data_IF_621421606056
#
_entry.id   IF_621421606056
#
_cell.length_a   1.000
_cell.length_b   1.000
_cell.length_c   1.000
_cell.angle_alpha   90.00
_cell.angle_beta   90.00
_cell.angle_gamma   90.00
#
_symmetry.space_group_name_H-M   'P 1'
#
loop_
_entity.id
_entity.type
_entity.pdbx_description
1 polymer ?
#
# COMPACT_ATOMS: atom_id res chain seq x y z
N UNK A 1 4.39 3.41 11.21
CA UNK A 1 4.73 2.50 9.71
C UNK A 1 5.89 3.40 9.24
N UNK A 2 6.93 2.82 8.91
CA UNK A 2 7.88 3.14 8.46
C UNK A 2 8.83 2.38 7.11
N UNK A 3 8.85 3.14 6.16
CA UNK A 3 9.49 3.04 4.81
C UNK A 3 10.50 1.45 5.74
N UNK A 4 10.55 0.31 5.08
CA UNK A 4 11.50 -1.02 4.52
C UNK A 4 11.92 -1.30 3.42
N UNK A 5 11.44 -1.39 2.68
CA UNK A 5 12.09 -1.69 1.26
C UNK A 5 10.68 -1.60 0.45
N UNK A 6 11.50 -1.73 -0.91
CA UNK A 6 10.86 -1.40 -1.92
C UNK A 6 11.20 -1.52 -3.62
N UNK A 7 10.36 -1.72 -4.53
CA UNK A 7 11.17 -2.10 -5.40
C UNK A 7 10.06 -1.87 -6.70
N UNK A 8 10.08 -1.45 -7.89
CA UNK A 8 9.59 -0.65 -8.90
C UNK A 8 9.29 0.60 -9.26
N UNK A 9 9.84 1.56 -8.19
CA UNK A 9 9.61 2.55 -8.50
C UNK A 9 10.71 3.70 -9.14
N UNK A 10 10.31 4.49 -10.04
CA UNK A 10 10.98 5.65 -10.20
C UNK A 10 11.81 6.56 -9.62
N UNK A 11 11.13 7.01 -8.60
CA UNK A 11 12.19 8.05 -7.54
C UNK A 11 12.09 7.68 -6.39
N UNK A 12 12.16 8.58 -5.47
CA UNK A 12 12.12 8.14 -4.09
C UNK A 12 11.43 8.55 -2.81
N UNK A 13 9.92 8.29 -3.93
CA UNK A 13 8.96 8.88 -3.26
C UNK A 13 8.07 8.28 -1.84
N UNK A 14 8.76 7.12 -1.55
CA UNK A 14 8.34 6.13 -0.51
C UNK A 14 9.34 6.16 0.83
N UNK A 15 10.92 6.69 0.39
CA UNK A 15 11.66 6.45 1.10
C UNK A 15 12.48 6.99 2.64
N UNK A 16 11.25 8.30 2.49
CA UNK A 16 11.19 8.76 3.59
C UNK A 16 9.94 8.89 4.52
N UNK A 17 9.06 7.97 4.28
CA UNK A 17 7.65 8.03 4.82
C UNK A 17 7.32 7.49 6.13
N UNK A 18 6.63 8.50 6.60
CA UNK A 18 6.45 7.63 8.49
C UNK A 18 5.24 8.13 8.79
N UNK A 19 4.44 6.96 8.57
CA UNK A 19 3.21 7.15 8.57
C UNK A 19 2.45 6.89 10.36
N UNK A 20 1.71 7.16 10.71
CA UNK A 20 1.09 6.68 11.88
C UNK A 20 0.14 5.20 11.60
N UNK A 21 -0.29 4.87 12.46
CA UNK A 21 -1.31 4.15 12.52
C UNK A 21 -2.90 4.96 12.17
N UNK A 22 -3.78 4.65 11.10
CA UNK A 22 -4.82 5.43 10.79
C UNK A 22 -4.44 6.78 9.84
N UNK A 23 -3.13 6.95 9.43
CA UNK A 23 -2.93 7.85 8.70
C UNK A 23 -2.82 7.50 7.27
N UNK A 24 -3.46 7.90 6.11
CA UNK A 24 -3.08 7.21 4.91
C UNK A 24 -3.74 6.31 4.84
N UNK A 25 -3.09 5.54 3.15
CA UNK A 25 -3.90 4.42 3.30
C UNK A 25 -3.35 3.17 3.87
N UNK A 26 -2.30 3.01 3.85
CA UNK A 26 -1.28 2.13 4.50
C UNK A 26 -1.99 2.03 6.08
N UNK A 27 -1.54 3.23 6.68
CA UNK A 27 -2.29 3.51 8.00
C UNK A 27 -3.26 2.64 8.76
N UNK A 28 -4.55 3.31 7.44
CA UNK A 28 -5.82 2.53 7.29
C UNK A 28 -5.90 1.32 7.02
N UNK A 29 -5.34 0.62 6.06
CA UNK A 29 -5.27 -0.91 5.79
C UNK A 29 -4.54 -1.46 7.18
N UNK A 30 -3.57 -1.23 7.72
CA UNK A 30 -2.90 -1.35 9.35
C UNK A 30 -3.79 -1.40 10.38
N UNK A 31 -4.75 -0.43 10.35
CA UNK A 31 -5.67 -0.10 11.47
C UNK A 31 -6.83 -0.97 11.39
N UNK A 32 -7.26 -1.27 10.13
CA UNK A 32 -8.87 -1.83 10.21
C UNK A 32 -8.27 -3.57 9.89
N UNK A 33 -7.00 -3.62 10.12
CA UNK A 33 -6.90 -5.32 9.63
C UNK A 33 -7.13 -6.12 8.63
N UNK A 34 -7.98 -4.94 7.45
CA UNK A 34 -8.36 -4.99 5.85
C UNK A 34 -7.39 -4.56 4.90
N UNK A 35 -7.64 -4.97 3.85
CA UNK A 35 -6.70 -4.67 2.42
C UNK A 35 -7.58 -3.65 2.22
N UNK A 36 -6.67 -2.40 1.81
CA UNK A 36 -7.40 -1.16 1.17
C UNK A 36 -7.24 -1.16 -0.21
N UNK A 37 -8.20 -1.09 -1.31
CA UNK A 37 -8.15 -0.68 -2.67
C UNK A 37 -8.63 0.46 -3.53
N UNK A 38 -7.59 1.06 -4.00
CA UNK A 38 -7.93 2.46 -4.48
C UNK A 38 -8.03 2.39 -5.94
N UNK A 39 -8.71 2.17 -7.00
CA UNK A 39 -9.29 2.11 -7.88
C UNK A 39 -8.47 3.22 -9.53
N UNK A 40 -8.67 4.62 -8.60
CA UNK A 40 -8.63 5.94 -9.30
C UNK A 40 -7.55 6.62 -8.23
N UNK A 41 -6.36 6.49 -7.76
CA UNK A 41 -5.20 7.04 -6.92
C UNK A 41 -4.82 8.37 -7.40
N UNK A 42 -4.97 8.94 -8.83
CA UNK A 42 -5.14 10.15 -9.50
C UNK A 42 -5.77 11.29 -8.89
N UNK A 43 -7.36 11.15 -8.32
CA UNK A 43 -8.07 11.52 -8.07
C UNK A 43 -7.83 12.16 -6.46
N UNK A 44 -7.75 11.48 -5.49
CA UNK A 44 -7.67 10.93 -4.50
C UNK A 44 -6.40 11.75 -3.98
N UNK A 45 -6.47 12.95 -3.00
CA UNK A 45 -5.84 13.76 -2.58
C UNK A 45 -5.72 13.90 -0.24
N UNK A 46 -4.69 12.73 -0.42
CA UNK A 46 -3.92 12.61 1.02
C UNK A 46 -3.05 12.77 0.94
N UNK A 47 -2.56 13.23 2.04
CA UNK A 47 -1.18 14.17 2.20
C UNK A 47 0.03 13.63 2.25
N UNK A 48 0.26 12.42 1.69
CA UNK A 48 1.20 11.95 1.09
C UNK A 48 1.08 11.61 -0.57
N UNK A 49 0.17 11.54 -0.75
CA UNK A 49 0.14 11.57 -2.67
C UNK A 49 0.39 12.95 -3.08
N UNK A 50 0.44 14.35 -2.41
CA UNK A 50 0.94 15.58 -2.41
C UNK A 50 2.83 15.61 -2.31
N UNK A 51 3.21 14.58 -2.69
CA UNK A 51 4.68 14.63 -3.24
C UNK A 51 4.86 14.38 -4.01
N UNK A 52 5.83 15.38 -4.99
CA UNK A 52 5.73 15.68 -6.48
C UNK A 52 6.86 14.32 -6.72
N UNK A 53 7.60 14.08 -6.16
CA UNK A 53 7.94 12.32 -6.71
C UNK A 53 7.23 11.21 -6.60
N UNK A 54 6.14 11.53 -6.31
CA UNK A 54 4.78 10.39 -5.98
C UNK A 54 3.91 10.79 -7.26
N UNK A 55 4.05 11.81 -7.50
CA UNK A 55 2.76 12.21 -8.59
C UNK A 55 4.07 11.70 -10.15
N UNK A 56 5.02 11.64 -10.07
CA UNK A 56 5.82 11.41 -10.98
C UNK A 56 5.94 9.93 -11.44
N UNK A 57 5.34 9.11 -10.75
CA UNK A 57 5.33 7.59 -10.78
C UNK A 57 4.22 7.57 -11.43
N UNK A 58 3.10 8.35 -11.58
CA UNK A 58 1.91 8.08 -12.33
C UNK A 58 1.27 7.06 -12.22
N UNK A 59 1.52 6.30 -10.89
CA UNK A 59 0.42 5.41 -10.38
C UNK A 59 -1.44 5.98 -10.55
N UNK A 60 -2.31 4.63 -10.75
CA UNK A 60 -3.26 4.58 -11.13
C UNK A 60 -4.02 3.85 -9.96
N UNK A 61 -3.98 2.68 -9.55
CA UNK A 61 -3.94 1.71 -8.81
C UNK A 61 -3.38 1.65 -7.56
N UNK A 62 -3.73 1.35 -6.20
CA UNK A 62 -3.33 1.04 -5.27
C UNK A 62 -3.89 -0.14 -4.27
N UNK A 63 -3.12 -0.99 -3.43
CA UNK A 63 -3.42 -2.08 -2.49
C UNK A 63 -2.89 -1.58 -1.10
N UNK A 64 -3.09 -1.64 -0.33
CA UNK A 64 -2.11 -1.52 1.06
C UNK A 64 -2.92 -3.13 1.75
N UNK A 65 -1.88 -4.14 2.11
CA UNK A 65 -2.91 -5.06 2.20
C UNK A 65 -2.24 -5.65 3.36
N UNK A 66 -2.52 -5.56 5.02
CA UNK A 66 -2.21 -5.62 6.46
C UNK A 66 -1.03 -6.93 6.26
N UNK A 67 0.54 -6.41 6.77
CA UNK A 67 0.71 -8.01 7.55
C UNK A 67 0.58 -7.87 8.76
N UNK A 68 -0.01 -9.54 9.17
CA UNK A 68 -0.87 -10.16 9.95
C UNK A 68 0.21 -11.26 10.88
N UNK A 69 0.72 -11.28 11.91
CA UNK A 69 1.02 -12.53 12.48
C UNK A 69 0.79 -12.37 13.74
N UNK A 70 0.44 -13.82 14.35
CA UNK A 70 -0.14 -13.81 15.42
C UNK A 70 -1.00 -13.06 16.23
N UNK A 71 -1.89 -12.10 14.81
CA UNK A 71 -3.42 -11.31 15.50
C UNK A 71 -2.58 -9.53 15.88
N UNK A 72 -1.37 -9.73 15.78
CA UNK A 72 -0.36 -8.35 15.50
C UNK A 72 -0.31 -7.98 14.20
N UNK A 73 -0.46 -6.96 13.75
CA UNK A 73 0.30 -6.02 12.30
C UNK A 73 1.75 -5.77 13.14
N UNK A 74 2.23 -6.52 11.57
CA UNK A 74 3.75 -6.47 11.86
C UNK A 74 4.29 -4.86 10.67
N UNK A 75 3.16 -4.87 9.70
CA UNK A 75 3.51 -3.66 8.58
C UNK A 75 2.47 -3.68 7.77
N UNK A 76 2.85 -3.22 6.30
CA UNK A 76 1.27 -2.97 5.43
C UNK A 76 2.35 -3.47 4.09
N UNK A 77 1.92 -4.43 2.99
CA UNK A 77 2.69 -4.26 1.50
C UNK A 77 1.73 -3.62 1.05
N UNK A 78 2.17 -2.79 0.32
CA UNK A 78 1.62 -1.66 -0.44
C UNK A 78 2.17 -1.97 -2.03
N UNK A 79 1.08 -2.17 -2.70
CA UNK A 79 1.13 -2.49 -4.22
C UNK A 79 0.78 -1.18 -5.50
N UNK A 80 1.70 -0.70 -6.10
CA UNK A 80 1.34 0.58 -6.77
C UNK A 80 1.05 -0.12 -8.45
N UNK A 81 0.42 0.08 -9.05
CA UNK A 81 0.03 0.01 -10.35
C UNK A 81 -0.37 1.24 -11.54
N UNK A 82 0.58 1.72 -12.52
CA UNK A 82 0.66 2.53 -13.39
C UNK A 82 -1.00 2.78 -14.02
N UNK A 83 -1.49 1.36 -14.18
CA UNK A 83 -3.00 0.90 -15.24
C UNK A 83 -3.89 1.13 -14.35
N UNK A 84 -5.04 1.15 -14.89
CA UNK A 84 -6.26 0.50 -14.24
C UNK A 84 -6.10 -1.57 -13.74
N UNK A 85 -6.32 -1.77 -12.44
CA UNK A 85 -6.34 -3.00 -12.14
C UNK A 85 -7.80 -3.39 -11.66
N UNK A 86 -8.28 -3.97 -12.06
CA UNK A 86 -9.28 -4.94 -11.71
C UNK A 86 -8.68 -6.26 -11.09
N UNK A 87 -8.59 -6.38 -9.82
CA UNK A 87 -8.26 -8.18 -9.45
C UNK A 87 -9.47 -8.87 -9.18
N UNK A 88 -9.65 -9.82 -9.87
CA UNK A 88 -10.70 -10.75 -9.31
C UNK A 88 -10.67 -11.09 -7.89
N UNK A 89 -11.06 -12.14 -7.60
CA UNK A 89 -11.24 -12.83 -5.96
C UNK A 89 -9.67 -13.74 -6.06
N UNK A 90 -9.68 -14.60 -7.08
CA UNK A 90 -7.85 -15.38 -6.65
C UNK A 90 -6.43 -14.52 -6.43
N UNK A 91 -6.73 -13.32 -7.29
CA UNK A 91 -5.89 -12.36 -7.09
C UNK A 91 -5.53 -12.24 -5.85
N UNK A 92 -6.65 -11.71 -5.30
CA UNK A 92 -7.10 -10.78 -3.84
C UNK A 92 -6.59 -11.72 -2.59
N UNK A 93 -6.93 -13.50 -2.98
CA UNK A 93 -6.67 -14.49 -2.18
C UNK A 93 -5.08 -14.92 -2.33
N UNK A 94 -4.70 -14.33 -3.11
CA UNK A 94 -2.89 -14.86 -3.59
C UNK A 94 -2.31 -13.58 -2.84
N UNK A 95 -2.79 -12.53 -2.87
CA UNK A 95 -2.40 -11.13 -1.96
C UNK A 95 -1.94 -11.43 -0.53
N UNK A 96 -3.56 -11.94 -0.08
CA UNK A 96 -3.76 -11.96 1.21
C UNK A 96 -2.76 -13.44 1.80
N UNK A 97 -2.61 -14.39 1.40
CA UNK A 97 -1.84 -15.45 1.27
C UNK A 97 -0.38 -15.35 1.46
N UNK A 98 0.22 -14.42 0.30
CA UNK A 98 1.55 -13.80 0.36
C UNK A 98 1.61 -12.92 1.42
N UNK A 99 0.64 -12.26 1.63
CA UNK A 99 0.83 -11.40 2.93
C UNK A 99 1.10 -11.63 4.33
N UNK A 100 0.29 -13.09 4.14
CA UNK A 100 0.34 -13.71 5.97
C UNK A 100 1.88 -14.32 5.66
N UNK A 101 2.25 -15.26 4.84
CA UNK A 101 3.54 -15.99 4.45
C UNK A 101 4.96 -14.19 4.68
N UNK A 102 4.77 -13.15 4.62
CA UNK A 102 5.65 -12.18 4.64
C UNK A 102 5.25 -11.52 6.01
N UNK A 103 4.66 -11.93 6.91
CA UNK A 103 3.84 -11.36 8.08
C UNK A 103 4.92 -12.21 9.45
N UNK A 104 6.10 -12.24 9.19
CA UNK A 104 7.56 -12.93 10.20
C UNK A 104 7.74 -12.18 11.22
#
# INVERSE_FOLDING_TARGET
LDYAAGIGFHTTALQGTHLRLGQGYAGIAGLERKTIHVSNLREHKTDFLRSPNFKAEEFDTYFGVPLIAKGQVKGVLEVFHRSPLQPNQNWMDFMETLAKQAAI
#
